data_IF_557753332308
#
_entry.id   IF_557753332308
#
_cell.length_a   1.000
_cell.length_b   1.000
_cell.length_c   1.000
_cell.angle_alpha   90.00
_cell.angle_beta   90.00
_cell.angle_gamma   90.00
#
_symmetry.space_group_name_H-M   'P 1'
#
loop_
_entity.id
_entity.type
_entity.pdbx_description
1 polymer ?
#
# COMPACT_ATOMS: atom_id res chain seq x y z
N UNK A 1 -37.11 -25.12 -10.93
CA UNK A 1 -36.03 -24.52 -8.93
C UNK A 1 -34.80 -24.40 -9.67
N UNK A 2 -34.58 -23.68 -9.51
CA UNK A 2 -32.85 -23.12 -9.30
C UNK A 2 -33.05 -22.00 -8.47
N UNK A 3 -32.48 -22.99 -7.47
CA UNK A 3 -31.96 -22.54 -5.78
C UNK A 3 -30.48 -22.09 -5.53
N UNK A 4 -29.78 -21.56 -6.41
CA UNK A 4 -28.60 -21.37 -6.33
C UNK A 4 -28.01 -19.80 -6.66
N UNK A 5 -28.17 -18.76 -6.10
CA UNK A 5 -28.41 -17.73 -6.66
C UNK A 5 -28.00 -16.05 -5.75
N UNK A 6 -27.63 -16.22 -4.77
CA UNK A 6 -27.33 -15.27 -3.49
C UNK A 6 -26.20 -15.66 -2.80
N UNK A 7 -26.14 -16.78 -2.31
CA UNK A 7 -25.00 -17.14 -1.14
C UNK A 7 -23.68 -17.44 -1.79
N UNK A 8 -23.68 -17.75 -2.75
CA UNK A 8 -22.29 -18.63 -3.59
C UNK A 8 -21.80 -16.97 -4.18
N UNK A 9 -22.52 -15.87 -4.80
CA UNK A 9 -21.67 -14.56 -4.97
C UNK A 9 -21.29 -14.04 -3.71
N UNK A 10 -22.07 -13.64 -2.63
CA UNK A 10 -21.53 -13.25 -1.43
C UNK A 10 -20.06 -14.05 -0.80
N UNK A 11 -20.27 -15.17 -0.88
CA UNK A 11 -19.33 -16.18 -0.44
C UNK A 11 -17.87 -15.60 -1.54
N UNK A 12 -18.05 -15.16 -2.82
CA UNK A 12 -17.05 -14.95 -3.54
C UNK A 12 -16.39 -13.83 -3.56
N UNK A 13 -17.28 -12.36 -3.48
CA UNK A 13 -17.29 -10.95 -2.80
C UNK A 13 -17.04 -10.85 -1.41
N UNK A 14 -17.02 -11.67 -0.47
CA UNK A 14 -16.73 -11.14 0.84
C UNK A 14 -15.39 -11.11 1.52
N UNK A 15 -14.89 -12.12 0.77
CA UNK A 15 -13.34 -11.89 1.36
C UNK A 15 -12.27 -11.06 0.29
N UNK A 16 -13.15 -10.19 -0.48
CA UNK A 16 -12.26 -8.99 -1.18
C UNK A 16 -12.59 -7.45 -0.38
N UNK A 17 -13.38 -7.52 0.87
CA UNK A 17 -13.16 -6.38 1.79
C UNK A 17 -11.67 -6.74 2.50
N UNK A 18 -11.61 -7.61 2.86
CA UNK A 18 -10.22 -8.20 3.46
C UNK A 18 -9.34 -7.11 3.37
N UNK A 19 -8.81 -7.05 1.82
CA UNK A 19 -7.25 -6.06 2.11
C UNK A 19 -7.89 -4.62 2.36
N UNK A 20 -8.66 -3.96 1.55
CA UNK A 20 -9.27 -2.53 1.76
C UNK A 20 -9.15 -2.46 3.82
N UNK A 21 -9.49 -3.64 4.31
CA UNK A 21 -10.11 -3.26 6.09
C UNK A 21 -8.53 -3.45 6.87
N UNK A 22 -7.95 -4.62 6.36
CA UNK A 22 -6.96 -4.88 6.84
C UNK A 22 -5.43 -3.73 6.65
N UNK A 23 -5.46 -2.85 5.40
CA UNK A 23 -5.06 -1.47 4.88
C UNK A 23 -5.49 -0.32 6.14
N UNK A 24 -7.08 -0.54 6.06
CA UNK A 24 -7.34 0.58 7.18
C UNK A 24 -6.99 1.24 8.48
N UNK A 25 -7.11 -0.60 8.82
CA UNK A 25 -6.40 -1.28 10.25
C UNK A 25 -5.36 -0.51 10.45
N UNK A 26 -4.04 -0.49 9.45
CA UNK A 26 -2.88 -0.56 9.85
C UNK A 26 -3.01 1.38 9.58
N UNK A 27 -3.55 1.58 8.32
CA UNK A 27 -3.67 3.10 8.34
C UNK A 27 -3.93 3.64 9.54
N UNK A 28 -4.75 3.49 10.53
CA UNK A 28 -5.54 4.18 11.77
C UNK A 28 -4.42 3.75 12.88
N UNK A 29 -3.71 2.58 12.82
CA UNK A 29 -3.15 2.24 13.67
C UNK A 29 -1.65 3.57 13.52
N UNK A 30 -0.88 3.47 12.25
CA UNK A 30 0.43 4.56 12.24
C UNK A 30 -0.11 5.78 12.20
N UNK A 31 -1.23 6.19 12.12
CA UNK A 31 -2.17 7.74 12.12
C UNK A 31 -2.44 7.72 13.83
N UNK A 32 -2.35 6.95 14.71
CA UNK A 32 -2.25 6.93 16.00
C UNK A 32 -1.06 6.73 16.89
N UNK A 33 -0.52 6.34 16.04
CA UNK A 33 1.47 6.42 16.54
C UNK A 33 1.89 7.93 16.37
N UNK A 34 1.74 8.29 14.89
CA UNK A 34 2.06 9.49 14.54
C UNK A 34 0.99 10.75 15.67
N UNK A 35 0.04 10.72 16.16
CA UNK A 35 -0.61 11.42 16.69
C UNK A 35 0.15 11.06 18.47
N UNK A 36 0.34 9.74 19.31
CA UNK A 36 1.07 9.51 19.79
C UNK A 36 2.22 10.54 19.75
N UNK A 37 3.05 10.44 18.87
CA UNK A 37 4.80 11.42 19.06
C UNK A 37 4.40 12.63 18.67
N UNK A 38 3.57 13.20 18.04
CA UNK A 38 3.16 14.70 18.15
C UNK A 38 2.99 15.23 19.90
N UNK A 39 1.98 14.22 20.75
CA UNK A 39 1.85 14.49 21.78
C UNK A 39 3.37 14.46 22.60
N UNK A 40 3.73 13.70 22.33
CA UNK A 40 5.05 13.79 23.16
C UNK A 40 6.74 14.66 22.86
N UNK A 41 6.17 15.35 21.53
CA UNK A 41 7.39 16.07 20.94
C UNK A 41 6.77 17.85 21.50
N UNK A 42 4.95 17.59 22.18
CA UNK A 42 4.34 18.74 22.78
C UNK A 42 4.89 18.91 23.94
N UNK A 43 4.83 17.79 24.86
CA UNK A 43 5.35 17.41 25.96
C UNK A 43 6.69 17.97 26.42
N UNK A 44 7.39 18.04 25.06
CA UNK A 44 8.86 18.08 25.47
C UNK A 44 8.99 19.76 25.46
N UNK A 45 7.95 20.48 25.33
CA UNK A 45 7.99 22.33 25.68
C UNK A 45 8.11 22.40 27.08
N UNK A 46 7.42 21.56 27.70
CA UNK A 46 7.70 21.73 29.66
C UNK A 46 8.74 22.34 29.87
N UNK A 47 10.04 21.12 29.66
CA UNK A 47 11.14 21.53 30.29
C UNK A 47 12.10 22.78 29.67
N UNK A 48 11.30 23.26 28.48
CA UNK A 48 11.88 24.31 27.81
C UNK A 48 11.71 25.67 28.39
N UNK A 49 10.67 25.80 28.77
CA UNK A 49 10.32 26.70 29.77
C UNK A 49 10.62 26.76 31.22
N UNK A 50 11.68 25.79 31.46
CA UNK A 50 12.03 26.50 32.71
C UNK A 50 13.18 27.63 32.90
N UNK A 51 13.58 28.39 33.70
CA UNK A 51 13.95 29.46 33.97
C UNK A 51 15.36 29.44 33.60
N UNK A 52 15.90 28.04 34.40
CA UNK A 52 17.07 28.21 33.82
C UNK A 52 17.97 27.96 32.88
N UNK A 53 17.06 27.45 31.95
CA UNK A 53 17.77 27.13 30.57
C UNK A 53 18.28 28.48 29.90
N UNK A 54 19.07 28.83 29.15
CA UNK A 54 19.68 29.74 28.56
C UNK A 54 18.95 30.25 27.30
N UNK A 55 18.48 31.16 27.11
CA UNK A 55 17.86 31.84 25.56
C UNK A 55 18.12 31.98 24.41
N UNK A 56 19.46 30.86 24.16
CA UNK A 56 19.62 30.18 22.87
C UNK A 56 19.99 28.95 22.70
N UNK A 57 19.70 28.44 23.99
CA UNK A 57 19.00 27.01 23.82
C UNK A 57 17.69 26.69 24.23
N UNK A 58 16.92 27.30 24.70
CA UNK A 58 15.52 27.90 24.45
C UNK A 58 14.99 27.68 22.75
N UNK A 59 15.56 29.23 22.41
CA UNK A 59 15.50 29.41 20.75
C UNK A 59 15.86 28.37 19.94
N UNK A 60 17.36 27.82 20.12
CA UNK A 60 17.74 26.07 19.33
C UNK A 60 16.60 24.80 19.74
N UNK A 61 15.92 25.02 20.84
CA UNK A 61 14.76 23.75 21.15
C UNK A 61 13.95 23.86 20.29
N UNK A 62 13.09 25.24 20.60
CA UNK A 62 12.03 25.30 19.77
C UNK A 62 11.98 25.27 18.27
N UNK A 63 13.02 25.78 17.67
CA UNK A 63 13.44 25.38 16.28
C UNK A 63 13.59 23.96 15.76
N UNK A 64 13.96 22.92 16.99
CA UNK A 64 13.82 21.78 16.40
C UNK A 64 12.38 21.29 16.66
N UNK A 65 11.98 21.52 17.49
CA UNK A 65 10.64 21.46 17.71
C UNK A 65 9.77 21.68 16.64
N UNK A 66 9.84 22.91 16.08
CA UNK A 66 9.28 23.30 15.02
C UNK A 66 9.08 22.25 13.83
N UNK A 67 10.75 21.79 13.79
CA UNK A 67 11.35 21.30 12.42
C UNK A 67 10.66 19.69 12.96
N UNK A 68 10.30 19.11 13.58
CA UNK A 68 9.93 18.33 14.22
C UNK A 68 8.38 18.07 13.92
N UNK A 69 7.66 18.88 14.47
CA UNK A 69 6.18 19.12 14.54
C UNK A 69 6.12 19.27 12.77
N UNK A 70 6.76 20.06 12.10
CA UNK A 70 6.47 19.88 10.03
C UNK A 70 6.43 18.88 9.70
N UNK A 71 7.41 17.95 10.32
CA UNK A 71 7.90 17.11 9.39
C UNK A 71 6.58 16.06 10.32
N UNK A 72 6.47 15.69 11.11
CA UNK A 72 5.20 14.95 11.92
C UNK A 72 3.57 15.17 10.89
N UNK A 73 3.41 16.74 10.89
CA UNK A 73 2.34 17.16 10.32
C UNK A 73 1.76 16.50 8.89
N UNK A 74 3.03 16.51 8.09
CA UNK A 74 3.30 16.15 6.43
C UNK A 74 3.20 14.98 6.87
N UNK A 75 3.75 13.77 7.41
CA UNK A 75 3.62 12.41 7.56
C UNK A 75 1.97 11.83 8.09
N UNK A 76 1.60 13.19 9.19
CA UNK A 76 0.07 12.52 9.80
C UNK A 76 -0.90 13.09 8.44
N UNK A 77 -0.73 13.94 7.03
CA UNK A 77 -1.49 14.78 6.22
C UNK A 77 -1.56 12.91 5.18
N UNK A 78 -0.18 12.64 5.00
CA UNK A 78 -0.27 11.17 4.02
C UNK A 78 -1.01 10.25 4.46
N UNK A 79 -0.88 9.90 5.65
CA UNK A 79 -1.31 8.70 6.44
C UNK A 79 -2.97 9.05 6.37
N UNK A 80 -3.41 10.08 6.82
CA UNK A 80 -4.40 10.68 6.80
C UNK A 80 -5.58 10.30 5.39
N UNK A 81 -4.56 11.14 4.28
CA UNK A 81 -5.09 10.15 2.86
C UNK A 81 -5.12 8.86 2.60
N UNK A 82 -4.51 8.23 2.88
CA UNK A 82 -4.14 6.89 2.60
C UNK A 82 -5.44 6.08 3.51
N UNK A 83 -5.75 6.52 4.98
CA UNK A 83 -6.92 6.30 5.42
C UNK A 83 -8.00 6.69 4.44
N UNK A 84 -8.19 8.06 4.46
CA UNK A 84 -9.52 8.42 3.49
C UNK A 84 -9.80 7.48 2.60
N UNK A 85 -8.85 7.05 1.69
CA UNK A 85 -8.76 6.45 0.50
C UNK A 85 -9.09 5.02 0.49
N UNK A 86 -8.70 3.97 1.98
CA UNK A 86 -9.33 2.95 2.23
C UNK A 86 -10.72 2.65 2.43
N UNK A 87 -10.66 4.00 3.12
CA UNK A 87 -12.35 3.97 3.77
C UNK A 87 -12.94 4.18 2.77
N UNK A 88 -13.09 4.89 1.95
CA UNK A 88 -13.82 4.74 0.67
C UNK A 88 -13.63 3.80 -0.30
N UNK A 89 -12.79 3.12 -0.06
CA UNK A 89 -12.85 1.38 -0.62
C UNK A 89 -12.89 0.64 -0.15
N UNK A 90 -13.49 0.21 1.16
CA UNK A 90 -14.30 -0.56 2.28
C UNK A 90 -15.93 -0.07 1.77
N UNK A 91 -16.44 1.25 2.44
CA UNK A 91 -17.54 1.90 1.55
C UNK A 91 -17.96 1.24 0.17
N UNK A 92 -17.36 1.31 -0.94
CA UNK A 92 -17.60 1.15 -2.05
C UNK A 92 -17.94 -0.54 -2.26
N UNK A 93 -16.73 -1.48 -1.75
CA UNK A 93 -17.62 -2.46 -1.63
C UNK A 93 -18.24 -3.26 -0.58
N UNK A 94 -18.96 -2.93 0.21
CA UNK A 94 -19.63 -2.88 1.49
C UNK A 94 -21.12 -2.35 0.61
N UNK A 95 -21.18 -1.40 -0.26
CA UNK A 95 -22.45 -0.58 -1.19
C UNK A 95 -22.53 -1.80 -2.34
N UNK A 96 -21.10 -2.24 -3.02
CA UNK A 96 -22.04 -3.50 -3.36
C UNK A 96 -22.61 -4.41 -3.34
N UNK A 97 -21.64 -5.09 -2.20
CA UNK A 97 -22.26 -6.01 -1.46
C UNK A 97 -23.76 -6.08 -0.95
N UNK A 98 -23.92 -5.08 -0.49
CA UNK A 98 -25.42 -4.72 -0.38
C UNK A 98 -26.38 -4.46 -1.44
N UNK A 99 -26.08 -4.46 -2.67
CA UNK A 99 -26.47 -3.84 -3.57
C UNK A 99 -27.25 -5.46 -4.50
N UNK A 100 -26.22 -6.99 -3.75
CA UNK A 100 -26.21 -8.28 -4.48
C UNK A 100 -27.13 -8.90 -4.09
N UNK A 101 -28.40 -8.63 -5.01
CA UNK A 101 -29.73 -9.72 -5.14
C UNK A 101 -29.56 -10.82 -5.99
N UNK A 102 -30.23 -11.40 -6.10
CA UNK A 102 -30.63 -11.99 -6.92
C UNK A 102 -30.60 -11.51 -8.52
N UNK A 103 -30.07 -12.18 -9.56
CA UNK A 103 -30.60 -11.32 -10.42
C UNK A 103 -31.86 -11.60 -11.34
N UNK A 104 -32.09 -10.43 -12.03
CA UNK A 104 -33.69 -10.38 -12.47
C UNK A 104 -33.41 -11.54 -13.64
N UNK A 105 -35.15 -12.10 -13.99
CA UNK A 105 -34.78 -12.47 -14.95
C UNK A 105 -34.49 -12.67 -16.19
N UNK A 106 -33.60 -12.92 -17.01
CA UNK A 106 -32.56 -12.61 -18.14
C UNK A 106 -31.55 -11.47 -18.18
N UNK A 107 -31.62 -11.56 -17.13
CA UNK A 107 -30.36 -10.05 -16.37
C UNK A 107 -28.88 -11.26 -15.99
N UNK A 108 -28.60 -11.90 -16.29
CA UNK A 108 -27.41 -12.91 -15.47
C UNK A 108 -26.24 -12.72 -15.97
N UNK A 109 -26.25 -12.22 -17.28
CA UNK A 109 -25.05 -12.06 -17.49
C UNK A 109 -24.54 -10.66 -17.79
N UNK A 110 -25.39 -9.58 -17.11
CA UNK A 110 -25.19 -8.64 -17.13
C UNK A 110 -25.48 -8.19 -15.84
N UNK A 111 -25.60 -8.87 -14.64
CA UNK A 111 -25.92 -9.07 -13.02
C UNK A 111 -24.65 -9.43 -13.09
N UNK A 112 -23.70 -10.41 -13.70
CA UNK A 112 -22.35 -11.16 -13.26
C UNK A 112 -21.30 -10.30 -14.02
N UNK A 113 -21.47 -9.59 -15.33
CA UNK A 113 -20.35 -8.55 -15.55
C UNK A 113 -19.54 -8.19 -14.62
N UNK A 114 -19.72 -7.54 -13.85
CA UNK A 114 -18.79 -6.43 -13.17
C UNK A 114 -17.93 -7.40 -12.00
N UNK A 115 -18.27 -8.52 -11.64
CA UNK A 115 -17.63 -9.77 -10.68
C UNK A 115 -16.94 -10.69 -11.68
N UNK A 116 -17.02 -10.60 -13.11
CA UNK A 116 -16.12 -11.30 -13.74
C UNK A 116 -14.77 -10.16 -14.50
N UNK A 117 -15.28 -9.22 -14.52
CA UNK A 117 -14.29 -8.09 -14.94
C UNK A 117 -13.48 -7.51 -13.73
N UNK A 118 -14.09 -7.93 -12.71
CA UNK A 118 -12.96 -7.80 -10.84
C UNK A 118 -11.95 -9.22 -11.25
N UNK A 119 -12.71 -9.77 -11.47
CA UNK A 119 -11.68 -11.24 -11.46
C UNK A 119 -10.61 -11.51 -11.95
N UNK A 120 -11.01 -10.90 -13.93
CA UNK A 120 -9.98 -10.73 -14.72
C UNK A 120 -9.13 -9.54 -14.68
N UNK A 121 -9.45 -8.33 -14.04
CA UNK A 121 -8.24 -7.42 -13.23
C UNK A 121 -7.33 -8.31 -12.06
N UNK A 122 -8.10 -8.86 -11.19
CA UNK A 122 -6.87 -9.53 -10.10
C UNK A 122 -6.18 -10.58 -10.83
N UNK A 123 -6.94 -11.29 -11.86
CA UNK A 123 -5.77 -12.20 -12.98
C UNK A 123 -4.65 -11.30 -13.94
N UNK A 124 -4.76 -10.20 -14.27
CA UNK A 124 -4.21 -9.39 -15.01
C UNK A 124 -3.43 -8.83 -14.43
N UNK A 125 -3.64 -8.30 -13.01
CA UNK A 125 -2.58 -7.89 -12.11
C UNK A 125 -1.46 -8.75 -11.30
N UNK A 126 -1.79 -10.29 -11.58
CA UNK A 126 -0.44 -11.10 -10.98
C UNK A 126 0.02 -10.97 -11.94
N UNK A 127 -0.46 -11.44 -13.38
CA UNK A 127 0.55 -12.12 -14.56
C UNK A 127 1.90 -10.58 -14.90
N UNK A 128 0.94 -9.39 -14.38
CA UNK A 128 1.68 -8.15 -14.91
C UNK A 128 1.64 -7.16 -15.80
N UNK A 129 -0.14 -7.79 -16.63
CA UNK A 129 -0.42 -7.26 -17.18
C UNK A 129 -1.28 -6.00 -16.46
N UNK A 130 -0.31 -4.87 -15.86
CA UNK A 130 -1.43 -4.01 -15.18
C UNK A 130 -1.73 -2.80 -16.22
N UNK A 131 -1.49 -2.47 -17.48
CA UNK A 131 -1.76 -1.50 -18.47
C UNK A 131 -3.59 -2.10 -18.59
N UNK A 132 -3.51 -3.01 -18.99
CA UNK A 132 -4.79 -3.97 -19.46
C UNK A 132 -5.90 -4.11 -18.49
N UNK A 133 -5.39 -4.05 -16.86
CA UNK A 133 -5.85 -4.48 -15.97
C UNK A 133 -6.38 -3.10 -15.41
N UNK A 134 -5.73 -1.46 -15.50
CA UNK A 134 -6.51 -0.03 -15.29
C UNK A 134 -7.16 0.33 -16.46
N UNK A 135 -7.03 -0.35 -17.73
CA UNK A 135 -7.88 0.03 -19.09
C UNK A 135 -9.55 -0.67 -18.70
N UNK A 136 -9.09 -2.06 -18.42
CA UNK A 136 -10.30 -2.90 -17.84
C UNK A 136 -11.22 -2.11 -16.47
N UNK A 137 -10.72 -1.87 -15.35
CA UNK A 137 -11.19 -1.24 -14.23
C UNK A 137 -11.80 -0.32 -14.87
N UNK A 138 -11.25 1.07 -15.40
CA UNK A 138 -11.66 2.37 -15.71
C UNK A 138 -12.71 2.15 -16.84
N UNK A 139 -12.54 1.34 -17.88
CA UNK A 139 -13.56 1.10 -18.66
C UNK A 139 -15.07 0.55 -17.87
N UNK A 140 -15.01 -0.61 -17.13
CA UNK A 140 -16.25 -1.00 -16.32
C UNK A 140 -16.24 -0.34 -15.40
N UNK A 141 -16.02 0.95 -14.76
CA UNK A 141 -16.35 1.46 -13.70
C UNK A 141 -16.11 1.02 -11.96
N UNK A 142 -15.03 -0.15 -12.42
CA UNK A 142 -14.83 -0.57 -10.79
C UNK A 142 -13.36 -0.77 -10.20
N UNK A 143 -12.94 0.61 -10.74
CA UNK A 143 -11.77 0.67 -9.72
C UNK A 143 -11.70 0.91 -8.72
N UNK A 144 -12.59 0.96 -7.54
CA UNK A 144 -13.13 1.26 -5.99
C UNK A 144 -12.70 -0.14 -5.63
N UNK A 145 -13.48 -1.31 -6.44
CA UNK A 145 -13.84 -2.57 -6.18
C UNK A 145 -12.28 -3.60 -6.73
N UNK A 146 -11.19 -3.08 -7.69
CA UNK A 146 -10.22 -3.41 -7.36
C UNK A 146 -8.97 -3.45 -6.64
N UNK A 147 -7.92 -3.68 -6.47
CA UNK A 147 -6.77 -3.80 -5.47
C UNK A 147 -5.38 -3.02 -6.66
N UNK A 148 -5.67 -2.33 -7.80
CA UNK A 148 -4.72 -2.12 -8.51
C UNK A 148 -3.53 -1.29 -7.91
N UNK A 149 -4.06 -0.49 -6.47
CA UNK A 149 -2.50 0.52 -5.83
C UNK A 149 -1.99 -0.60 -5.07
N UNK A 150 -2.42 -1.26 -4.59
CA UNK A 150 -1.48 -2.69 -3.53
C UNK A 150 -0.46 -3.39 -4.68
N UNK A 151 -0.89 -3.25 -5.92
CA UNK A 151 -0.10 -4.16 -7.20
C UNK A 151 1.11 -3.54 -7.40
N UNK A 152 1.09 -2.04 -7.14
CA UNK A 152 1.72 -0.79 -7.33
C UNK A 152 3.29 -0.82 -7.12
N UNK A 153 3.69 -1.34 -5.59
CA UNK A 153 4.97 -1.77 -4.95
C UNK A 153 5.21 -2.89 -5.94
N UNK A 154 4.56 -3.70 -5.98
CA UNK A 154 5.36 -4.83 -6.33
C UNK A 154 5.37 -4.70 -8.30
N UNK A 155 5.09 -3.74 -9.03
CA UNK A 155 4.96 -3.58 -10.19
C UNK A 155 6.63 -2.81 -10.25
N UNK A 156 6.73 -1.42 -9.71
CA UNK A 156 8.13 -0.31 -9.27
C UNK A 156 9.13 -1.78 -9.07
N UNK A 157 9.14 -2.41 -8.09
CA UNK A 157 10.24 -3.50 -8.15
C UNK A 157 10.53 -4.16 -9.10
N UNK A 158 9.27 -5.01 -9.64
CA UNK A 158 9.76 -6.08 -11.14
C UNK A 158 10.08 -4.67 -12.10
N UNK A 159 9.55 -3.68 -12.62
CA UNK A 159 10.48 -3.05 -13.33
C UNK A 159 11.65 -2.36 -12.97
N UNK A 160 12.04 -2.58 -12.16
CA UNK A 160 13.09 -2.01 -11.08
C UNK A 160 14.31 -2.98 -11.66
N UNK A 161 13.79 -4.12 -11.11
CA UNK A 161 15.05 -5.46 -11.42
C UNK A 161 15.17 -6.06 -13.23
N UNK A 162 14.10 -5.72 -13.80
CA UNK A 162 14.14 -6.10 -15.18
C UNK A 162 15.12 -4.92 -15.64
N UNK A 163 15.26 -3.74 -15.28
CA UNK A 163 16.39 -2.33 -15.65
C UNK A 163 17.35 -2.86 -14.91
N UNK A 164 17.58 -4.13 -14.02
CA UNK A 164 19.06 -4.18 -13.67
C UNK A 164 18.85 -3.77 -12.51
N UNK A 165 18.42 -3.25 -11.60
CA UNK A 165 18.47 -2.07 -10.48
C UNK A 165 17.65 -3.28 -9.35
N UNK A 166 18.40 -3.46 -7.93
CA UNK A 166 18.21 -4.10 -7.12
C UNK A 166 17.53 -3.43 -5.92
N UNK A 167 17.91 -1.83 -5.80
CA UNK A 167 17.39 -1.00 -5.00
C UNK A 167 15.97 -1.05 -4.44
N UNK A 168 15.33 -0.71 -5.12
CA UNK A 168 13.69 -0.80 -5.00
C UNK A 168 13.06 -1.71 -4.44
N UNK A 169 13.50 -2.93 -4.55
CA UNK A 169 13.17 -4.00 -4.16
C UNK A 169 13.69 -4.54 -3.02
N UNK A 170 15.08 -3.74 -2.29
CA UNK A 170 15.60 -3.97 -1.47
C UNK A 170 15.33 -2.64 -0.67
N UNK A 171 14.66 -1.97 -0.61
CA UNK A 171 14.12 -1.04 0.19
C UNK A 171 12.81 -1.49 0.86
N UNK A 172 11.97 -1.99 -0.52
CA UNK A 172 10.77 -2.76 0.04
C UNK A 172 11.05 -3.66 1.09
N UNK A 173 12.40 -4.60 1.33
CA UNK A 173 12.54 -5.39 1.97
C UNK A 173 12.68 -5.57 3.33
N UNK A 174 13.30 -3.85 3.26
CA UNK A 174 13.97 -3.56 4.86
C UNK A 174 12.96 -2.80 5.87
N UNK A 175 12.02 -2.43 4.57
CA UNK A 175 9.99 -2.16 5.28
C UNK A 175 9.28 -3.06 6.07
N UNK A 176 9.71 -4.39 5.17
CA UNK A 176 8.68 -5.72 5.66
C UNK A 176 9.24 -6.44 6.06
N UNK A 177 11.02 -6.29 6.87
CA UNK A 177 11.17 -7.12 7.35
C UNK A 177 10.88 -8.08 8.56
N UNK A 178 9.88 -7.58 9.05
CA UNK A 178 9.48 -8.71 10.28
C UNK A 178 8.62 -9.63 9.76
N UNK A 179 7.58 -9.28 8.59
CA UNK A 179 6.63 -10.39 8.14
C UNK A 179 7.74 -11.19 6.89
N UNK A 180 8.72 -10.35 6.28
CA UNK A 180 9.49 -11.86 5.25
C UNK A 180 10.28 -12.70 6.33
N UNK A 181 11.21 -12.06 7.42
CA UNK A 181 11.29 -13.17 8.54
C UNK A 181 10.35 -14.25 8.96
N UNK A 182 9.22 -13.98 9.57
CA UNK A 182 7.64 -14.72 9.43
C UNK A 182 7.55 -15.83 8.65
N UNK A 183 7.58 -15.40 7.64
CA UNK A 183 7.77 -15.95 6.60
C UNK A 183 8.88 -16.69 6.26
N UNK A 184 9.82 -16.79 6.39
CA UNK A 184 10.97 -17.34 6.30
C UNK A 184 11.13 -17.34 4.57
N UNK A 185 10.88 -15.79 4.45
CA UNK A 185 11.34 -15.84 2.72
C UNK A 185 12.74 -15.46 2.30
N UNK A 186 13.72 -15.87 1.16
CA UNK A 186 14.83 -16.17 0.95
C UNK A 186 15.09 -14.73 -0.34
N UNK A 187 14.06 -14.62 -0.31
CA UNK A 187 14.06 -12.78 -1.24
C UNK A 187 15.12 -11.76 -1.02
N UNK A 188 15.28 -11.28 0.22
CA UNK A 188 16.68 -10.60 0.59
C UNK A 188 17.59 -10.60 0.78
N UNK A 189 18.22 -12.32 0.29
CA UNK A 189 19.28 -12.37 -0.01
C UNK A 189 19.38 -13.09 -1.49
N UNK A 190 18.47 -13.59 -1.83
CA UNK A 190 18.29 -13.60 -3.56
C UNK A 190 18.54 -12.09 -4.27
N UNK A 191 18.05 -11.28 -3.46
CA UNK A 191 18.03 -9.69 -3.68
C UNK A 191 19.80 -9.06 -3.99
N UNK A 192 20.59 -9.36 -2.90
CA UNK A 192 22.07 -9.20 -2.05
C UNK A 192 22.32 -9.92 -3.21
N UNK A 193 22.51 -11.33 -3.45
CA UNK A 193 22.93 -12.30 -4.57
C UNK A 193 22.95 -11.23 -6.16
N UNK A 194 21.55 -10.85 -6.64
CA UNK A 194 21.44 -10.13 -7.99
C UNK A 194 22.04 -8.97 -7.71
N UNK A 195 22.32 -8.19 -6.82
CA UNK A 195 23.26 -6.65 -6.47
C UNK A 195 24.58 -6.82 -6.83
N UNK A 196 25.02 -8.22 -5.95
CA UNK A 196 26.31 -8.30 -6.17
C UNK A 196 26.69 -8.86 -7.42
N UNK A 197 26.21 -9.41 -8.03
CA UNK A 197 26.34 -10.03 -9.84
C UNK A 197 26.16 -8.88 -10.74
N UNK A 198 25.36 -7.70 -10.58
CA UNK A 198 25.21 -6.37 -11.01
C UNK A 198 26.36 -5.34 -10.46
N UNK A 199 27.38 -5.80 -9.60
CA UNK A 199 28.63 -4.57 -9.68
C UNK A 199 30.15 -5.50 -10.14
N UNK A 200 29.78 -6.83 -10.08
CA UNK A 200 30.64 -7.79 -10.59
C UNK A 200 31.15 -7.32 -12.41
N UNK A 201 29.41 -6.85 -13.05
CA UNK A 201 29.15 -6.87 -14.39
C UNK A 201 29.64 -5.62 -14.86
N UNK A 202 29.37 -4.87 -13.49
CA UNK A 202 30.15 -3.11 -13.65
C UNK A 202 31.20 -2.83 -13.68
N UNK A 203 32.09 -3.49 -13.09
CA UNK A 203 33.46 -3.58 -12.73
C UNK A 203 34.30 -4.01 -13.91
N UNK A 204 33.43 -5.24 -14.83
CA UNK A 204 34.25 -6.34 -16.08
C UNK A 204 33.96 -5.18 -16.84
N UNK A 205 33.04 -3.85 -17.04
CA UNK A 205 32.86 -3.58 -17.96
C UNK A 205 33.30 -1.91 -18.03
N UNK A 206 33.91 -1.69 -16.79
CA UNK A 206 35.07 -0.17 -16.51
C UNK A 206 36.49 -1.09 -16.69
N UNK A 207 36.91 -2.37 -16.58
CA UNK A 207 37.98 -3.11 -16.82
C UNK A 207 38.36 -3.06 -18.63
N UNK A 208 37.27 -3.17 -19.51
CA UNK A 208 37.37 -3.67 -21.25
C UNK A 208 37.14 -1.95 -22.07
N UNK A 209 37.16 -0.76 -21.30
CA UNK A 209 37.33 0.02 -22.07
C UNK A 209 38.47 0.99 -21.96
N UNK A 210 39.59 1.07 -22.75
CA UNK A 210 40.56 1.42 -23.09
C UNK A 210 40.24 3.42 -22.68
#
# INVERSE_FOLDING_TARGET
MATGTPVSAEIIEAPLLRVPQEALKRAAKDRKGLIDEASEALAALGPLSDAATSQDEQVAGLDQLVTRLQGLKRKLADVSRAERDEAARCQARLEHLAALGAPARGAAVAWNRPRLDRILVDHLLRDGCHVSATALSASAGIDQLCDLHVFGGARAAADALRARDAAPALAWCAEQRARLRKAKSPLEFKLRLQEFVELLRKKGKEEVLP
#
